data_IF_975394045410
#
_entry.id   IF_975394045410
#
_cell.length_a   1.000
_cell.length_b   1.000
_cell.length_c   1.000
_cell.angle_alpha   90.00
_cell.angle_beta   90.00
_cell.angle_gamma   90.00
#
_symmetry.space_group_name_H-M   'P 1'
#
loop_
_entity.id
_entity.type
_entity.pdbx_description
1 polymer ?
#
# COMPACT_ATOMS: atom_id res chain seq x y z
N UNK A 1 61.30 72.72 -44.36
CA UNK A 1 61.31 71.68 -45.23
C UNK A 1 62.12 70.24 -44.90
N UNK A 2 61.44 69.50 -44.64
CA UNK A 2 62.27 67.96 -44.72
C UNK A 2 60.75 66.90 -44.91
N UNK A 3 60.47 66.35 -46.08
CA UNK A 3 59.56 64.88 -46.09
C UNK A 3 60.39 63.90 -46.06
N UNK A 4 59.61 63.35 -45.02
CA UNK A 4 60.05 61.76 -44.73
C UNK A 4 58.86 60.56 -45.49
N UNK A 5 58.97 60.22 -46.19
CA UNK A 5 58.24 59.15 -46.68
C UNK A 5 57.84 58.12 -46.12
N UNK A 6 56.59 57.83 -45.46
CA UNK A 6 55.55 56.66 -45.31
C UNK A 6 55.60 55.01 -46.34
N UNK A 7 56.61 54.26 -45.42
CA UNK A 7 56.68 53.23 -46.36
C UNK A 7 55.31 52.07 -46.13
N UNK A 8 54.60 52.32 -46.84
CA UNK A 8 53.53 50.93 -46.91
C UNK A 8 54.58 49.53 -46.98
N UNK A 9 54.41 48.83 -45.89
CA UNK A 9 55.06 47.65 -45.45
C UNK A 9 53.78 46.55 -46.44
N UNK A 10 53.45 45.96 -46.94
CA UNK A 10 52.41 45.21 -47.79
C UNK A 10 52.57 43.77 -47.47
N UNK A 11 52.53 42.97 -46.31
CA UNK A 11 52.59 41.64 -45.67
C UNK A 11 51.92 40.97 -46.61
N UNK A 12 52.16 40.53 -47.66
CA UNK A 12 51.39 39.24 -47.77
C UNK A 12 51.36 38.20 -47.41
N UNK A 13 50.67 37.96 -46.07
CA UNK A 13 50.56 36.94 -46.05
C UNK A 13 50.22 35.73 -46.83
N UNK A 14 51.67 34.59 -46.79
CA UNK A 14 51.43 33.86 -47.10
C UNK A 14 50.90 33.02 -45.93
N UNK A 15 49.99 31.91 -46.40
CA UNK A 15 49.21 31.12 -45.47
C UNK A 15 50.07 30.26 -45.71
N UNK A 16 50.51 29.43 -44.51
CA UNK A 16 51.46 28.47 -44.36
C UNK A 16 50.93 27.40 -44.74
N UNK A 17 50.98 26.57 -45.59
CA UNK A 17 51.07 25.42 -46.68
C UNK A 17 50.03 24.57 -45.60
N UNK A 18 50.44 24.39 -44.45
CA UNK A 18 50.11 22.83 -43.77
C UNK A 18 48.64 23.89 -42.76
N UNK A 19 47.90 24.60 -43.32
CA UNK A 19 46.54 25.52 -42.68
C UNK A 19 45.52 24.17 -43.00
N UNK A 20 45.23 23.94 -44.25
CA UNK A 20 44.47 22.90 -44.53
C UNK A 20 44.81 21.39 -43.26
N UNK A 21 45.51 20.98 -43.04
CA UNK A 21 46.28 19.96 -42.54
C UNK A 21 45.63 19.96 -41.16
N UNK A 22 45.57 21.61 -40.54
CA UNK A 22 44.95 21.63 -39.33
C UNK A 22 43.29 22.11 -39.43
N UNK A 23 43.01 22.77 -40.66
CA UNK A 23 41.34 22.83 -40.66
C UNK A 23 41.13 21.39 -40.83
N UNK A 24 41.30 20.19 -41.49
CA UNK A 24 41.03 18.55 -41.96
C UNK A 24 41.39 18.37 -40.30
N UNK A 25 42.03 18.31 -39.32
CA UNK A 25 42.21 17.91 -37.94
C UNK A 25 41.16 18.28 -37.21
N UNK A 26 40.29 19.85 -37.13
CA UNK A 26 39.69 20.28 -35.97
C UNK A 26 38.68 19.71 -36.75
N UNK A 27 38.12 19.50 -37.87
CA UNK A 27 36.68 19.08 -38.13
C UNK A 27 36.91 17.55 -38.13
N UNK A 28 37.65 16.74 -38.50
CA UNK A 28 37.30 15.39 -38.03
C UNK A 28 37.05 15.47 -36.10
N UNK A 29 37.91 15.97 -35.62
CA UNK A 29 37.61 16.16 -34.24
C UNK A 29 36.05 16.30 -33.72
N UNK A 30 36.11 17.67 -34.42
CA UNK A 30 34.62 17.92 -33.99
C UNK A 30 33.88 17.13 -34.70
N UNK A 31 33.39 16.24 -35.63
CA UNK A 31 32.75 14.87 -36.26
C UNK A 31 32.88 14.05 -34.97
N UNK A 32 34.09 13.30 -34.55
CA UNK A 32 34.12 12.31 -33.90
C UNK A 32 33.40 12.77 -32.27
N UNK A 33 33.89 13.86 -32.16
CA UNK A 33 33.42 14.41 -31.09
C UNK A 33 31.62 14.46 -30.74
N UNK A 34 31.14 15.22 -31.90
CA UNK A 34 29.50 15.31 -31.65
C UNK A 34 29.39 14.22 -32.11
N UNK A 35 29.14 12.90 -33.00
CA UNK A 35 29.04 11.64 -33.05
C UNK A 35 28.96 10.77 -32.16
N UNK A 36 29.86 10.98 -31.06
CA UNK A 36 29.86 9.77 -30.11
C UNK A 36 29.38 10.53 -28.83
N UNK A 37 28.66 11.65 -28.86
CA UNK A 37 28.00 12.38 -27.82
C UNK A 37 26.16 12.42 -28.31
N UNK A 38 26.03 12.22 -29.64
CA UNK A 38 25.02 12.15 -29.77
C UNK A 38 24.83 10.54 -29.94
N UNK A 39 25.50 9.67 -29.81
CA UNK A 39 25.39 8.38 -29.83
C UNK A 39 25.04 8.12 -28.15
N UNK A 40 25.45 8.43 -27.72
CA UNK A 40 25.67 8.14 -26.21
C UNK A 40 24.21 8.93 -25.55
N UNK A 41 23.85 9.91 -25.86
CA UNK A 41 22.28 10.66 -25.82
C UNK A 41 21.09 9.85 -26.42
N UNK A 42 21.67 9.39 -27.34
CA UNK A 42 20.42 8.64 -28.21
C UNK A 42 20.20 6.83 -27.15
N UNK A 43 21.38 6.79 -27.35
CA UNK A 43 21.20 5.78 -26.52
C UNK A 43 20.63 5.77 -24.99
N UNK A 44 20.98 6.79 -24.23
CA UNK A 44 20.63 7.00 -23.15
C UNK A 44 19.16 7.12 -23.15
N UNK A 45 18.09 8.00 -24.04
CA UNK A 45 17.06 8.06 -24.09
C UNK A 45 16.38 6.79 -24.71
N UNK A 46 16.87 5.72 -25.11
CA UNK A 46 16.44 4.41 -25.58
C UNK A 46 16.05 3.76 -24.58
N UNK A 47 17.31 3.72 -23.36
CA UNK A 47 17.37 3.13 -22.29
C UNK A 47 16.02 3.59 -21.19
N UNK A 48 16.05 4.77 -21.54
CA UNK A 48 14.45 5.30 -20.47
C UNK A 48 13.40 5.14 -20.56
N UNK A 49 13.30 4.99 -22.22
CA UNK A 49 12.04 5.15 -22.92
C UNK A 49 11.57 3.46 -22.26
N UNK A 50 12.51 2.29 -23.01
CA UNK A 50 12.16 1.00 -22.40
C UNK A 50 11.81 0.80 -21.04
N UNK A 51 12.74 1.23 -19.99
CA UNK A 51 12.13 1.42 -18.33
C UNK A 51 11.17 1.50 -17.88
N UNK A 52 10.64 2.94 -18.52
CA UNK A 52 8.87 3.07 -18.69
C UNK A 52 8.49 2.48 -19.26
N UNK A 53 8.64 1.68 -20.36
CA UNK A 53 7.59 0.48 -21.06
C UNK A 53 7.51 -0.33 -19.89
N UNK A 54 8.44 -0.70 -19.08
CA UNK A 54 8.71 -1.93 -18.56
C UNK A 54 7.77 -1.57 -17.08
N UNK A 55 8.20 -0.34 -16.77
CA UNK A 55 7.41 -0.09 -15.09
C UNK A 55 5.72 0.07 -15.31
N UNK A 56 5.38 0.87 -16.77
CA UNK A 56 3.63 0.85 -16.88
C UNK A 56 3.04 -0.80 -17.28
N UNK A 57 3.78 -1.64 -18.23
CA UNK A 57 3.46 -3.13 -18.08
C UNK A 57 3.16 -3.50 -16.77
N UNK A 58 4.06 -3.34 -15.97
CA UNK A 58 4.36 -4.23 -14.53
C UNK A 58 2.74 -3.51 -13.69
N UNK A 59 2.72 -2.41 -14.08
CA UNK A 59 2.14 -1.64 -13.35
C UNK A 59 0.38 -2.26 -13.80
N UNK A 60 0.40 -2.00 -15.28
CA UNK A 60 -1.11 -2.64 -16.02
C UNK A 60 -1.25 -4.32 -15.16
N UNK A 61 0.01 -5.43 -15.29
CA UNK A 61 -0.37 -6.53 -15.11
C UNK A 61 -1.16 -6.34 -13.33
N UNK A 62 -0.49 -5.76 -12.44
CA UNK A 62 -1.02 -5.06 -11.10
C UNK A 62 -2.50 -4.90 -11.19
N UNK A 63 -2.83 -4.18 -11.80
CA UNK A 63 -3.92 -3.85 -11.61
C UNK A 63 -5.00 -4.69 -12.27
N UNK A 64 -4.57 -5.53 -13.38
CA UNK A 64 -5.26 -6.43 -14.00
C UNK A 64 -5.49 -7.82 -12.93
N UNK A 65 -4.46 -8.05 -12.07
CA UNK A 65 -4.63 -9.09 -11.39
C UNK A 65 -5.55 -8.87 -9.97
N UNK A 66 -5.51 -7.56 -9.54
CA UNK A 66 -6.05 -6.66 -8.90
C UNK A 66 -7.46 -6.64 -8.96
N UNK A 67 -8.18 -6.42 -10.43
CA UNK A 67 -9.58 -6.56 -11.06
C UNK A 67 -9.75 -8.17 -11.15
N UNK A 68 -9.15 -9.15 -10.92
CA UNK A 68 -9.70 -10.43 -11.59
C UNK A 68 -9.61 -11.13 -9.67
N UNK A 69 -8.85 -10.86 -9.24
CA UNK A 69 -9.23 -11.06 -8.08
C UNK A 69 -10.15 -10.63 -6.94
N UNK A 70 -10.94 -8.90 -7.20
CA UNK A 70 -12.26 -8.50 -7.09
C UNK A 70 -13.29 -9.02 -7.64
N UNK A 71 -13.28 -9.66 -8.80
CA UNK A 71 -14.20 -10.42 -9.68
C UNK A 71 -14.41 -11.29 -9.03
N UNK A 72 -13.72 -12.24 -8.94
CA UNK A 72 -13.59 -13.83 -8.48
C UNK A 72 -14.16 -13.47 -6.91
N UNK A 73 -14.08 -12.43 -5.99
CA UNK A 73 -14.01 -12.26 -4.60
C UNK A 73 -15.58 -11.95 -4.55
N UNK A 74 -16.34 -11.26 -5.51
CA UNK A 74 -17.57 -10.72 -5.64
C UNK A 74 -18.77 -11.78 -5.97
N UNK A 75 -18.39 -12.46 -6.86
CA UNK A 75 -18.97 -14.14 -7.45
C UNK A 75 -19.33 -14.89 -6.15
N UNK A 76 -18.01 -14.95 -5.71
CA UNK A 76 -18.16 -15.90 -4.13
C UNK A 76 -19.04 -15.48 -3.58
N UNK A 77 -18.99 -13.88 -2.84
CA UNK A 77 -19.80 -13.35 -2.03
C UNK A 77 -21.27 -13.56 -2.45
N UNK A 78 -21.48 -13.12 -3.48
CA UNK A 78 -23.06 -13.51 -4.22
C UNK A 78 -23.88 -14.76 -4.11
N UNK A 79 -23.29 -15.86 -4.02
CA UNK A 79 -23.01 -17.32 -3.77
C UNK A 79 -23.72 -17.55 -2.40
N UNK A 80 -22.56 -17.03 -1.58
CA UNK A 80 -22.81 -17.07 -0.35
C UNK A 80 -24.05 -16.64 0.43
N UNK A 81 -24.07 -15.35 -0.14
CA UNK A 81 -25.58 -14.43 0.94
C UNK A 81 -26.75 -15.43 0.90
N UNK A 82 -26.99 -16.15 0.20
CA UNK A 82 -27.74 -17.43 -0.23
C UNK A 82 -28.15 -18.57 0.73
N UNK A 83 -27.07 -18.25 1.74
CA UNK A 83 -26.98 -19.84 3.26
C UNK A 83 -27.34 -18.90 4.47
N UNK A 84 -27.90 -17.72 4.34
CA UNK A 84 -27.84 -16.61 5.48
C UNK A 84 -29.02 -17.12 6.50
N UNK A 85 -29.98 -18.13 5.72
CA UNK A 85 -31.26 -18.43 6.56
C UNK A 85 -31.30 -18.54 7.90
N UNK A 86 -30.11 -18.99 8.61
CA UNK A 86 -29.73 -19.49 9.96
C UNK A 86 -28.77 -18.59 10.41
N UNK A 87 -28.58 -16.93 9.90
CA UNK A 87 -28.14 -16.21 10.84
C UNK A 87 -29.01 -15.52 11.85
N UNK A 88 -28.55 -14.48 13.11
CA UNK A 88 -28.76 -13.82 13.74
C UNK A 88 -28.56 -12.67 13.25
N UNK A 89 -29.00 -11.80 13.71
CA UNK A 89 -28.86 -9.96 13.75
C UNK A 89 -28.39 -9.95 15.36
N UNK A 90 -27.34 -9.34 15.39
CA UNK A 90 -26.76 -8.53 16.72
C UNK A 90 -27.09 -7.06 16.10
N UNK A 91 -27.90 -6.11 17.49
CA UNK A 91 -27.93 -4.67 16.99
C UNK A 91 -27.47 -3.85 18.40
N UNK A 92 -26.51 -3.08 18.00
CA UNK A 92 -26.13 -1.90 18.78
C UNK A 92 -25.67 -0.78 18.77
N UNK A 93 -27.94 -0.34 19.12
CA UNK A 93 -28.37 1.20 19.18
C UNK A 93 -27.29 2.08 19.33
N UNK A 94 -26.71 1.96 20.79
CA UNK A 94 -26.03 3.04 21.92
C UNK A 94 -24.88 3.46 20.88
N UNK A 95 -24.06 2.46 20.00
CA UNK A 95 -23.14 2.68 19.52
C UNK A 95 -23.68 2.20 18.08
N UNK A 96 -24.15 2.77 17.31
CA UNK A 96 -24.56 2.84 15.89
C UNK A 96 -24.20 1.71 14.78
N UNK A 97 -24.07 0.43 15.41
CA UNK A 97 -24.13 -0.48 14.61
C UNK A 97 -25.01 -1.54 14.37
N UNK A 98 -24.89 -2.76 13.72
CA UNK A 98 -25.21 -3.82 13.61
C UNK A 98 -24.37 -4.82 13.01
N UNK A 99 -24.62 -6.59 13.03
CA UNK A 99 -23.56 -7.07 12.81
C UNK A 99 -24.77 -8.20 12.81
N UNK A 100 -24.07 -9.44 11.15
CA UNK A 100 -25.30 -10.81 11.74
C UNK A 100 -23.61 -11.79 11.81
N UNK A 101 -24.10 -13.14 12.47
CA UNK A 101 -23.65 -14.19 12.54
C UNK A 101 -24.52 -15.27 12.60
N UNK A 102 -24.08 -16.51 12.67
CA UNK A 102 -24.49 -17.79 12.52
C UNK A 102 -24.94 -18.00 13.36
N UNK A 103 -26.16 -18.86 13.88
CA UNK A 103 -27.30 -19.14 14.85
C UNK A 103 -26.55 -20.07 16.28
N UNK A 104 -25.43 -20.57 15.32
CA UNK A 104 -25.11 -21.61 16.09
C UNK A 104 -23.63 -21.35 16.88
N UNK A 105 -23.31 -19.83 17.01
CA UNK A 105 -22.33 -18.87 17.31
C UNK A 105 -23.02 -18.18 18.70
N UNK A 106 -22.40 -17.54 19.30
CA UNK A 106 -22.98 -17.18 20.79
C UNK A 106 -22.20 -15.35 20.53
N UNK A 107 -22.89 -14.48 21.24
CA UNK A 107 -22.52 -13.27 21.57
C UNK A 107 -22.31 -13.24 23.01
N UNK A 108 -21.14 -12.31 23.58
CA UNK A 108 -20.69 -11.74 24.84
C UNK A 108 -20.87 -10.29 24.57
N UNK A 109 -21.28 -9.37 25.43
CA UNK A 109 -21.28 -8.33 25.46
C UNK A 109 -20.25 -7.79 27.11
N UNK A 110 -19.05 -7.55 26.76
CA UNK A 110 -18.32 -7.12 27.56
C UNK A 110 -18.02 -5.68 27.74
N UNK A 111 -18.12 -5.18 28.73
CA UNK A 111 -17.60 -3.55 29.64
C UNK A 111 -18.65 -2.57 28.69
N UNK A 112 -18.25 -1.50 28.64
CA UNK A 112 -19.85 -0.24 27.79
C UNK A 112 -19.42 -0.50 26.45
N UNK A 113 -19.39 -1.33 25.23
CA UNK A 113 -19.36 -1.61 24.32
C UNK A 113 -18.06 -2.84 23.74
N UNK A 114 -17.76 -3.05 23.83
CA UNK A 114 -17.24 -4.31 23.70
C UNK A 114 -17.82 -6.03 23.16
N UNK A 115 -18.18 -6.51 22.24
CA UNK A 115 -18.72 -7.84 21.82
C UNK A 115 -17.62 -8.69 21.62
N UNK A 116 -17.82 -10.27 21.71
CA UNK A 116 -17.43 -11.04 21.29
C UNK A 116 -18.13 -11.94 20.21
N UNK A 117 -18.03 -12.18 19.06
CA UNK A 117 -18.68 -13.45 18.43
C UNK A 117 -18.02 -14.56 18.45
N UNK A 118 -18.33 -15.70 19.54
CA UNK A 118 -17.31 -17.00 18.60
C UNK A 118 -18.28 -18.25 18.79
N UNK A 119 -17.91 -19.19 18.30
CA UNK A 119 -18.40 -20.57 18.45
C UNK A 119 -17.47 -21.07 19.51
N UNK A 120 -19.25 -21.81 20.59
CA UNK A 120 -18.89 -22.43 21.64
C UNK A 120 -18.24 -23.55 21.56
N UNK A 121 -17.69 -24.25 20.68
CA UNK A 121 -17.19 -25.30 20.03
C UNK A 121 -15.74 -25.57 19.81
N UNK A 122 -15.16 -26.49 19.92
CA UNK A 122 -13.74 -26.89 19.51
C UNK A 122 -13.62 -26.61 18.19
N UNK A 123 -13.00 -25.47 17.50
CA UNK A 123 -12.56 -25.68 16.25
C UNK A 123 -10.86 -25.64 16.48
N UNK A 124 -10.27 -26.59 15.52
CA UNK A 124 -9.00 -26.35 15.07
C UNK A 124 -8.44 -25.14 14.96
N UNK A 125 -8.31 -24.47 16.10
CA UNK A 125 -7.42 -22.86 15.69
C UNK A 125 -6.44 -22.97 17.29
N UNK A 126 -5.47 -21.99 17.29
CA UNK A 126 -4.78 -21.49 18.55
C UNK A 126 -5.94 -20.81 19.35
N UNK A 127 -5.45 -20.72 20.44
CA UNK A 127 -6.23 -20.38 21.58
C UNK A 127 -6.60 -18.96 21.49
N UNK A 128 -8.07 -18.15 21.78
CA UNK A 128 -7.95 -16.83 21.43
C UNK A 128 -8.15 -16.53 19.77
N UNK A 129 -7.66 -17.64 19.05
CA UNK A 129 -8.35 -17.60 17.76
C UNK A 129 -9.67 -17.72 17.30
N UNK A 130 -10.69 -18.12 17.98
CA UNK A 130 -12.24 -18.49 17.46
C UNK A 130 -13.08 -17.34 17.83
N UNK A 131 -12.45 -15.90 18.07
CA UNK A 131 -14.04 -14.86 18.29
C UNK A 131 -13.34 -13.97 17.21
N UNK A 132 -14.26 -13.11 16.19
CA UNK A 132 -14.67 -11.90 16.61
C UNK A 132 -14.72 -10.90 17.15
N UNK A 133 -13.87 -9.96 17.73
CA UNK A 133 -13.81 -8.89 18.67
C UNK A 133 -14.03 -7.80 18.06
N UNK A 134 -15.14 -6.95 18.59
CA UNK A 134 -15.19 -5.25 18.50
C UNK A 134 -15.83 -4.62 19.33
N UNK A 135 -14.57 -3.67 19.32
CA UNK A 135 -14.84 -2.26 20.20
C UNK A 135 -15.14 -1.49 19.49
N UNK A 136 -15.61 -0.07 20.50
CA UNK A 136 -15.75 0.84 19.56
C UNK A 136 -15.37 2.05 20.39
N UNK A 137 -13.76 2.61 20.54
CA UNK A 137 -13.10 3.62 21.27
C UNK A 137 -13.08 5.08 20.74
N UNK A 138 -12.23 5.79 21.60
CA UNK A 138 -12.24 7.21 21.47
C UNK A 138 -11.00 7.29 21.00
N UNK A 139 -10.35 6.85 20.13
CA UNK A 139 -9.14 6.51 19.96
C UNK A 139 -8.72 7.41 18.51
N UNK A 140 -7.37 7.73 17.66
CA UNK A 140 -6.94 7.90 16.63
C UNK A 140 -6.16 6.53 15.57
N UNK A 141 -6.02 6.10 14.93
CA UNK A 141 -5.47 5.02 14.43
C UNK A 141 -4.01 4.83 14.81
N UNK A 142 -3.48 6.13 14.95
CA UNK A 142 -2.10 5.78 15.43
C UNK A 142 -2.07 5.64 17.07
N UNK A 143 -2.77 6.53 17.62
CA UNK A 143 -2.94 5.58 19.38
C UNK A 143 -3.31 4.21 18.93
N UNK A 144 -4.14 3.99 18.44
CA UNK A 144 -4.70 2.31 18.40
C UNK A 144 -2.87 1.21 17.74
N UNK A 145 -2.27 2.04 17.21
CA UNK A 145 -1.01 1.24 16.72
C UNK A 145 0.03 1.35 17.66
N UNK A 146 0.11 2.55 18.25
CA UNK A 146 0.75 2.72 19.51
C UNK A 146 0.74 1.91 20.95
N UNK A 147 -0.58 1.99 21.04
CA UNK A 147 -1.27 1.16 22.54
C UNK A 147 -0.67 -0.22 21.91
N UNK A 148 -1.49 -0.74 20.80
CA UNK A 148 -1.36 -1.74 20.22
C UNK A 148 0.37 -2.56 20.67
N UNK A 149 1.45 -2.02 20.11
CA UNK A 149 2.94 -2.03 19.98
C UNK A 149 3.22 -1.57 21.25
N UNK A 150 2.71 -1.66 22.30
CA UNK A 150 3.01 -1.54 23.76
C UNK A 150 2.06 -2.09 24.63
N UNK A 151 1.27 -3.04 24.06
CA UNK A 151 0.60 -3.76 25.31
C UNK A 151 1.26 -5.20 25.85
N UNK A 152 2.09 -5.94 24.65
CA UNK A 152 3.17 -6.89 25.42
C UNK A 152 4.86 -6.41 25.71
N UNK A 153 5.53 -5.68 26.37
CA UNK A 153 6.40 -5.26 26.63
C UNK A 153 7.25 -6.40 27.74
N UNK A 154 8.21 -7.20 27.36
CA UNK A 154 8.99 -7.73 28.21
C UNK A 154 9.81 -6.77 29.49
N UNK A 155 10.04 -7.17 30.11
CA UNK A 155 10.48 -6.85 31.39
C UNK A 155 12.56 -6.25 31.09
N UNK A 156 13.05 -6.68 29.90
CA UNK A 156 14.11 -6.14 29.56
C UNK A 156 13.43 -5.30 28.23
N UNK A 157 12.35 -4.48 28.11
CA UNK A 157 11.46 -3.84 26.87
C UNK A 157 11.44 -4.01 25.38
N UNK A 158 11.77 -5.65 25.03
CA UNK A 158 11.56 -5.82 23.99
C UNK A 158 10.12 -6.30 23.90
N UNK A 159 9.60 -5.51 22.36
CA UNK A 159 8.14 -5.29 22.55
C UNK A 159 7.64 -6.80 22.09
N UNK A 160 6.65 -7.82 21.90
CA UNK A 160 6.21 -8.59 21.59
C UNK A 160 5.00 -9.03 20.53
N UNK A 161 4.32 -7.94 21.33
CA UNK A 161 3.33 -7.11 19.63
C UNK A 161 3.78 -6.59 18.97
N UNK A 162 3.48 -6.48 17.21
CA UNK A 162 3.78 -5.47 16.85
C UNK A 162 2.44 -5.48 15.25
N UNK A 163 2.11 -4.37 15.21
CA UNK A 163 1.42 -4.11 13.74
C UNK A 163 2.21 -4.03 12.64
N UNK A 164 2.60 -4.85 12.00
CA UNK A 164 3.89 -4.74 11.17
C UNK A 164 3.05 -4.61 9.65
N UNK A 165 1.49 -4.58 9.48
CA UNK A 165 1.04 -4.24 7.97
C UNK A 165 0.13 -3.56 8.35
N UNK A 166 -0.29 -2.52 7.57
CA UNK A 166 -1.60 -1.68 7.00
C UNK A 166 -1.36 -1.98 5.89
N UNK A 167 -2.75 -1.65 5.31
CA UNK A 167 -3.74 -1.87 4.04
C UNK A 167 -4.95 -0.88 3.73
N UNK A 168 -5.33 -0.03 2.76
CA UNK A 168 -6.61 0.33 2.53
C UNK A 168 -7.62 -0.42 2.76
N UNK A 169 -8.29 -0.76 3.50
CA UNK A 169 -9.88 -1.41 3.42
C UNK A 169 -11.25 -1.01 3.27
N UNK A 170 -12.18 -1.42 2.94
CA UNK A 170 -13.55 -0.98 2.17
C UNK A 170 -14.53 -1.77 3.19
N UNK A 171 -15.29 -1.49 4.09
CA UNK A 171 -16.21 -2.16 4.84
C UNK A 171 -17.50 -1.30 4.44
N UNK A 172 -18.63 -2.43 3.72
CA UNK A 172 -19.75 -1.46 3.21
C UNK A 172 -19.78 -0.75 2.30
N UNK A 173 -19.68 1.07 2.84
CA UNK A 173 -19.50 2.38 1.95
C UNK A 173 -18.74 2.96 3.25
N UNK A 174 -17.83 1.99 3.92
CA UNK A 174 -16.79 3.53 5.35
C UNK A 174 -15.66 3.02 4.45
N UNK A 175 -14.49 3.83 4.18
CA UNK A 175 -12.77 2.98 3.89
C UNK A 175 -12.41 3.17 5.52
N UNK A 176 -11.40 2.27 5.78
CA UNK A 176 -10.17 2.35 7.06
C UNK A 176 -9.22 1.76 6.54
N UNK A 177 -8.81 1.06 7.40
CA UNK A 177 -7.80 0.28 7.44
C UNK A 177 -7.86 -1.24 7.83
N UNK A 178 -7.04 -2.67 6.99
CA UNK A 178 -7.00 -3.89 7.17
C UNK A 178 -5.10 -3.32 8.02
N UNK A 179 -5.31 -3.83 9.29
CA UNK A 179 -3.93 -3.68 10.67
C UNK A 179 -3.59 -5.56 10.64
N UNK A 180 -2.45 -6.06 10.34
CA UNK A 180 -2.01 -7.04 10.58
C UNK A 180 -0.91 -6.89 11.72
N UNK A 181 -0.48 -7.53 12.80
CA UNK A 181 0.24 -7.68 13.80
C UNK A 181 0.54 -9.24 14.77
N UNK A 182 1.76 -9.32 15.25
CA UNK A 182 1.91 -10.09 16.00
C UNK A 182 1.67 -10.05 17.11
N UNK A 183 1.00 -10.87 18.05
CA UNK A 183 0.81 -11.16 19.41
C UNK A 183 1.92 -11.84 19.96
N UNK A 184 2.41 -11.94 21.30
CA UNK A 184 3.14 -12.18 22.07
C UNK A 184 3.69 -13.88 22.24
N UNK A 185 2.25 -14.04 21.60
CA UNK A 185 2.94 -15.62 21.05
C UNK A 185 3.37 -16.09 19.48
N UNK A 186 3.75 -15.05 19.19
CA UNK A 186 3.79 -14.81 17.46
C UNK A 186 2.84 -15.10 16.57
N UNK A 187 1.53 -15.24 16.81
CA UNK A 187 0.07 -15.93 16.10
C UNK A 187 0.02 -14.14 15.35
N UNK A 188 -0.29 -14.53 13.95
CA UNK A 188 -0.66 -13.13 13.44
C UNK A 188 -2.49 -13.11 13.73
N UNK A 189 -2.68 -11.70 13.82
CA UNK A 189 -3.93 -11.50 14.18
C UNK A 189 -4.38 -10.29 13.49
N UNK A 190 -5.51 -9.73 12.95
CA UNK A 190 -6.36 -8.88 12.15
C UNK A 190 -6.81 -7.77 12.86
N UNK A 191 -7.18 -6.75 12.18
CA UNK A 191 -7.98 -5.74 12.64
C UNK A 191 -8.58 -4.65 11.76
N UNK A 192 -9.71 -4.67 11.69
CA UNK A 192 -10.10 -3.63 11.39
C UNK A 192 -10.34 -2.48 11.47
N UNK A 193 -9.54 -1.38 11.04
CA UNK A 193 -10.37 0.01 11.82
C UNK A 193 -10.73 0.81 10.76
N UNK A 194 -11.71 2.21 11.54
CA UNK A 194 -12.75 2.48 10.14
C UNK A 194 -13.14 2.97 11.48
N UNK A 195 -12.94 4.66 11.43
CA UNK A 195 -13.47 6.05 11.95
C UNK A 195 -14.91 6.23 11.46
N UNK A 196 -15.91 6.46 12.70
CA UNK A 196 -17.20 7.23 11.81
C UNK A 196 -18.05 7.26 12.99
N UNK A 197 -18.75 8.92 12.69
CA UNK A 197 -19.21 10.04 14.20
C UNK A 197 -18.13 9.95 15.06
N UNK A 198 -16.88 10.16 14.73
CA UNK A 198 -15.75 10.63 15.72
C UNK A 198 -15.34 8.79 16.64
N UNK A 199 -15.67 8.35 16.37
CA UNK A 199 -15.07 7.12 17.27
C UNK A 199 -14.67 5.97 16.18
N UNK A 200 -13.74 5.13 16.68
CA UNK A 200 -13.30 4.14 16.68
C UNK A 200 -13.68 2.72 16.55
N UNK A 201 -13.91 2.21 15.20
CA UNK A 201 -14.66 0.87 15.25
C UNK A 201 -13.22 0.07 15.16
N UNK A 202 -13.11 -1.19 15.64
CA UNK A 202 -11.93 -1.67 15.86
C UNK A 202 -12.59 -3.26 15.77
N UNK A 203 -12.50 -4.19 14.43
CA UNK A 203 -13.06 -5.53 14.21
C UNK A 203 -11.41 -6.23 14.36
N UNK A 204 -11.04 -6.79 15.59
CA UNK A 204 -10.47 -7.92 15.72
C UNK A 204 -10.87 -9.65 15.22
N UNK A 205 -9.59 -9.99 14.67
CA UNK A 205 -10.16 -11.51 14.58
C UNK A 205 -9.39 -12.37 14.06
N UNK A 206 -8.57 -13.63 13.39
CA UNK A 206 -7.67 -14.17 13.62
C UNK A 206 -8.41 -15.24 11.73
N UNK A 207 -6.97 -14.64 10.95
CA UNK A 207 -7.47 -15.11 9.33
C UNK A 207 -7.31 -16.64 9.28
N UNK A 208 -7.79 -17.53 10.24
CA UNK A 208 -7.69 -18.68 10.52
C UNK A 208 -8.82 -19.46 9.71
N UNK A 209 -10.32 -18.67 9.42
CA UNK A 209 -11.09 -19.41 8.54
C UNK A 209 -11.87 -18.29 8.33
N UNK A 210 -12.81 -18.68 7.45
CA UNK A 210 -13.96 -17.59 6.13
C UNK A 210 -14.70 -17.52 6.92
N UNK A 211 -15.44 -17.92 8.30
CA UNK A 211 -16.52 -17.77 8.35
C UNK A 211 -16.39 -16.28 9.56
N UNK A 212 -15.23 -15.93 10.14
CA UNK A 212 -14.69 -14.26 10.36
C UNK A 212 -15.18 -13.60 9.26
N UNK A 213 -14.59 -13.97 8.31
CA UNK A 213 -14.59 -12.76 7.10
C UNK A 213 -16.49 -12.78 6.90
N UNK A 214 -16.62 -13.78 6.97
CA UNK A 214 -18.69 -13.69 6.51
C UNK A 214 -18.99 -12.54 7.33
N UNK A 215 -18.88 -12.96 8.87
CA UNK A 215 -19.20 -12.33 9.78
C UNK A 215 -18.74 -10.71 9.68
N UNK A 216 -17.86 -10.80 9.63
CA UNK A 216 -17.77 -9.16 8.84
C UNK A 216 -18.30 -8.38 8.06
N UNK A 217 -18.07 -9.11 7.00
CA UNK A 217 -18.97 -8.73 5.63
C UNK A 217 -20.15 -7.96 6.04
N UNK A 218 -20.79 -9.00 7.09
CA UNK A 218 -22.20 -8.07 7.40
C UNK A 218 -22.18 -6.96 8.23
N UNK A 219 -21.01 -6.35 8.86
CA UNK A 219 -21.03 -5.54 9.55
C UNK A 219 -21.72 -3.95 9.03
N UNK A 220 -22.70 -3.56 9.31
CA UNK A 220 -23.26 -2.20 9.03
C UNK A 220 -23.36 -1.14 9.95
N UNK A 221 -23.04 0.47 9.65
CA UNK A 221 -23.56 1.00 10.18
C UNK A 221 -24.78 1.98 10.40
N UNK A 222 -25.12 1.70 11.67
CA UNK A 222 -26.84 2.12 11.30
C UNK A 222 -26.89 4.03 11.42
N UNK A 223 -27.45 4.63 10.29
CA UNK A 223 -27.22 5.87 9.99
C UNK A 223 -28.44 6.25 10.77
#
# INVERSE_FOLDING_TARGET
>A
MNEEKRSQVNSSSQVPRNTWVIIFSVLITAIVIGGTNYAWHSFAVHSLEQAHEIETSILHSQINELRSTYDDNKQKNFTKSANQENWINYKNEKRGYSISYPKDWEVNEYNEGEIYIHYPGWRQMPEGGGSVVISVEEKTLEQFIQEYNLSDVHEDGVVLSEIFKQENYALGNKNGYKLVGTTAMGLDQSFIFITHNDQAYVIQFHDYDDAHLEIIETFQFND
#
